data_IF_068249278294
#
_entry.id   IF_068249278294
#
_cell.length_a   1.000
_cell.length_b   1.000
_cell.length_c   1.000
_cell.angle_alpha   90.00
_cell.angle_beta   90.00
_cell.angle_gamma   90.00
#
_symmetry.space_group_name_H-M   'P 1'
#
loop_
_entity.id
_entity.type
_entity.pdbx_description
1 polymer ?
#
# COMPACT_ATOMS: atom_id res chain seq x y z
N UNK A 1 -4.08 -10.49 -13.86
CA UNK A 1 -4.32 -10.41 -12.24
C UNK A 1 -3.49 -9.38 -12.39
N UNK A 2 -3.42 -8.25 -10.93
CA UNK A 2 -2.91 -7.10 -10.46
C UNK A 2 -1.24 -7.97 -10.34
N UNK A 3 -0.88 -8.62 -10.10
CA UNK A 3 0.05 -9.47 -9.17
C UNK A 3 0.92 -9.42 -10.59
N UNK A 4 0.11 -9.93 -12.05
CA UNK A 4 1.16 -10.49 -13.00
C UNK A 4 1.58 -9.22 -13.52
N UNK A 5 0.98 -7.69 -13.72
CA UNK A 5 1.48 -6.21 -14.19
C UNK A 5 2.50 -6.08 -13.43
N UNK A 6 2.20 -6.57 -11.90
CA UNK A 6 3.43 -5.94 -10.66
C UNK A 6 4.67 -6.73 -11.25
N UNK A 7 4.52 -8.18 -11.36
CA UNK A 7 5.88 -8.99 -12.20
C UNK A 7 6.04 -8.48 -13.22
N UNK A 8 5.51 -7.69 -13.65
CA UNK A 8 5.89 -7.79 -15.65
C UNK A 8 6.49 -6.10 -15.14
N UNK A 9 6.30 -4.96 -13.97
CA UNK A 9 6.51 -4.24 -13.66
C UNK A 9 7.99 -4.13 -13.21
N UNK A 10 8.19 -5.08 -12.10
CA UNK A 10 9.62 -5.58 -11.41
C UNK A 10 10.53 -5.72 -12.48
N UNK A 11 10.76 -6.48 -13.83
CA UNK A 11 11.26 -6.42 -14.67
C UNK A 11 12.34 -5.31 -14.91
N UNK A 12 11.46 -4.27 -15.54
CA UNK A 12 11.96 -3.21 -15.95
C UNK A 12 12.34 -1.92 -15.17
N UNK A 13 11.49 -2.29 -14.02
CA UNK A 13 12.63 -0.83 -12.89
C UNK A 13 13.35 -1.85 -11.78
N UNK A 14 14.60 -1.58 -12.32
CA UNK A 14 15.14 -1.87 -11.11
C UNK A 14 15.38 -2.10 -9.51
N UNK A 15 14.49 -0.50 -9.27
CA UNK A 15 14.30 -0.21 -7.71
C UNK A 15 13.07 -0.35 -7.71
N UNK A 16 11.87 -1.24 -7.98
CA UNK A 16 10.74 -1.56 -7.84
C UNK A 16 11.19 -2.80 -6.63
N UNK A 17 10.32 -2.28 -5.90
CA UNK A 17 9.84 -3.14 -4.82
C UNK A 17 8.80 -3.68 -5.17
N UNK A 18 7.78 -5.34 -4.84
CA UNK A 18 6.22 -5.31 -3.85
C UNK A 18 6.32 -6.72 -3.43
N UNK A 19 5.24 -6.60 -2.37
CA UNK A 19 5.12 -7.47 -1.26
C UNK A 19 3.44 -7.34 -1.94
N UNK A 20 3.07 -8.78 -1.78
CA UNK A 20 1.60 -9.25 -1.69
C UNK A 20 1.16 -10.53 -0.53
N UNK A 21 -0.01 -10.27 0.08
CA UNK A 21 -0.85 -11.67 0.64
C UNK A 21 -1.85 -12.19 0.50
N UNK A 22 -2.28 -13.28 0.05
CA UNK A 22 -2.98 -13.80 -0.41
C UNK A 22 -3.33 -15.21 0.77
N UNK A 23 -4.64 -14.97 0.72
CA UNK A 23 -5.78 -15.98 1.59
C UNK A 23 -5.72 -17.37 0.94
N UNK A 24 -6.37 -18.56 1.55
CA UNK A 24 -6.18 -19.73 1.26
C UNK A 24 -6.94 -20.10 0.11
N UNK A 25 -8.44 -19.10 0.12
CA UNK A 25 -9.31 -18.71 -1.64
C UNK A 25 -8.41 -18.47 -2.52
N UNK A 26 -6.90 -17.94 -2.60
CA UNK A 26 -5.91 -17.28 -3.51
C UNK A 26 -6.74 -16.19 -4.10
N UNK A 27 -7.49 -15.21 -2.86
CA UNK A 27 -7.94 -14.02 -3.00
C UNK A 27 -6.89 -12.93 -2.50
N UNK A 28 -6.62 -11.78 -3.11
CA UNK A 28 -5.59 -10.67 -2.44
C UNK A 28 -6.04 -9.74 -1.49
N UNK A 29 -5.42 -10.33 -0.32
CA UNK A 29 -5.39 -9.47 1.06
C UNK A 29 -4.58 -8.03 1.20
N UNK A 30 -3.54 -8.23 0.96
CA UNK A 30 -2.78 -7.27 1.08
C UNK A 30 -1.84 -7.24 -0.53
N UNK A 31 -1.35 -5.92 -0.66
CA UNK A 31 -1.02 -5.37 -1.53
C UNK A 31 -0.05 -4.14 -0.93
N UNK A 32 1.80 -4.12 -0.95
CA UNK A 32 2.74 -3.38 -1.27
C UNK A 32 3.25 -2.76 -1.97
N UNK A 33 3.90 -1.84 -2.24
CA UNK A 33 4.54 -1.64 -3.67
C UNK A 33 5.41 -0.49 -3.49
N UNK A 34 6.85 -0.26 -3.97
CA UNK A 34 7.61 0.84 -3.82
C UNK A 34 8.55 0.86 -5.29
N UNK A 35 8.24 2.13 -5.67
CA UNK A 35 9.83 2.29 -6.62
C UNK A 35 10.73 3.51 -5.90
N UNK A 36 11.69 3.27 -6.81
CA UNK A 36 12.78 3.93 -6.55
C UNK A 36 12.96 5.15 -5.80
N UNK A 37 11.76 6.07 -6.57
CA UNK A 37 11.82 7.47 -5.75
C UNK A 37 10.87 7.76 -4.47
N UNK A 38 9.82 6.46 -4.33
CA UNK A 38 9.06 6.09 -3.11
C UNK A 38 10.48 5.79 -2.34
N UNK A 39 11.25 4.89 -2.12
CA UNK A 39 12.12 4.55 -0.84
C UNK A 39 13.26 5.66 -1.15
N UNK A 40 13.62 6.31 -1.88
CA UNK A 40 14.30 7.50 -1.99
C UNK A 40 13.76 8.71 -1.19
N UNK A 41 12.32 9.31 -1.67
CA UNK A 41 11.55 10.12 -0.38
C UNK A 41 11.50 9.22 0.47
N UNK A 42 11.16 8.36 1.14
CA UNK A 42 11.30 8.00 2.34
C UNK A 42 12.26 8.06 3.08
N UNK A 43 13.25 7.67 2.52
CA UNK A 43 14.75 7.98 2.92
C UNK A 43 15.22 9.95 3.50
N UNK A 44 14.61 10.51 2.73
CA UNK A 44 14.65 11.95 2.66
C UNK A 44 13.60 12.19 3.76
N UNK A 45 12.21 12.04 3.45
CA UNK A 45 11.43 12.79 4.16
C UNK A 45 10.88 11.53 6.01
N UNK A 46 10.91 10.44 5.83
CA UNK A 46 11.02 10.33 6.94
C UNK A 46 9.43 9.91 7.07
N UNK A 47 9.07 8.62 7.43
CA UNK A 47 7.11 8.45 7.96
C UNK A 47 5.76 8.67 7.49
N UNK A 48 6.94 8.83 5.98
CA UNK A 48 5.05 9.56 5.02
C UNK A 48 4.95 8.47 4.17
N UNK A 49 4.30 7.22 4.62
CA UNK A 49 3.31 6.64 4.29
C UNK A 49 1.81 6.51 3.25
N UNK A 50 1.86 6.53 2.00
CA UNK A 50 0.75 7.30 1.39
C UNK A 50 -0.04 5.37 1.15
N UNK A 51 -1.11 5.51 1.64
CA UNK A 51 -2.06 4.47 1.32
C UNK A 51 -3.84 4.82 0.19
N UNK A 52 -3.25 4.01 -0.61
CA UNK A 52 -4.54 4.13 -1.79
C UNK A 52 -5.51 3.17 -0.96
N UNK A 53 -6.44 3.13 -0.91
CA UNK A 53 -8.06 2.67 -0.18
C UNK A 53 -8.85 1.95 -1.15
N UNK A 54 -8.08 1.87 -2.56
CA UNK A 54 -9.14 1.08 -3.54
C UNK A 54 -9.14 -0.39 -4.22
N UNK A 55 -9.01 -1.19 -2.74
CA UNK A 55 -9.32 -2.41 -3.69
C UNK A 55 -10.27 -2.76 -2.31
N UNK A 56 -11.68 -2.49 -3.30
CA UNK A 56 -13.08 -3.19 -2.99
C UNK A 56 -13.52 -4.03 -1.53
N UNK A 57 -13.62 -3.35 -0.48
CA UNK A 57 -13.89 -3.77 0.63
C UNK A 57 -14.73 -2.66 1.29
N UNK A 58 -15.04 -1.67 0.64
CA UNK A 58 -16.50 -1.02 0.98
C UNK A 58 -17.94 -2.38 0.59
N UNK A 59 -17.66 -3.02 1.17
CA UNK A 59 -18.89 -3.71 2.28
C UNK A 59 -18.67 -3.07 3.87
N UNK A 60 -17.56 -2.02 4.39
CA UNK A 60 -17.92 -2.03 5.45
C UNK A 60 -17.06 -0.37 5.76
N UNK A 61 -17.26 0.20 4.31
CA UNK A 61 -17.39 1.95 4.84
C UNK A 61 -18.72 2.00 4.63
N UNK A 62 -19.20 1.89 5.95
CA UNK A 62 -20.69 2.91 6.78
C UNK A 62 -20.54 2.39 8.42
N UNK A 63 -19.81 2.07 9.48
CA UNK A 63 -19.94 2.11 10.51
C UNK A 63 -18.84 2.79 11.45
N UNK A 64 -18.52 3.97 10.96
CA UNK A 64 -18.12 5.09 11.99
C UNK A 64 -17.34 5.92 11.54
N UNK A 65 -18.01 7.20 11.49
CA UNK A 65 -17.98 8.68 11.62
C UNK A 65 -17.43 8.90 13.22
N UNK A 66 -16.59 8.81 13.94
CA UNK A 66 -15.80 9.40 14.65
C UNK A 66 -14.23 9.98 14.68
N UNK A 67 -14.15 11.00 14.70
CA UNK A 67 -12.81 12.06 14.44
C UNK A 67 -11.67 11.12 15.62
N UNK A 68 -11.07 11.19 14.92
CA UNK A 68 -9.56 10.89 15.66
C UNK A 68 -8.71 11.53 15.24
N UNK A 69 -8.57 12.99 15.80
CA UNK A 69 -7.84 14.26 15.91
C UNK A 69 -6.95 13.44 17.06
N UNK A 70 -5.60 13.32 16.88
CA UNK A 70 -4.61 13.15 18.04
C UNK A 70 -3.42 13.91 17.85
N UNK A 71 -3.62 14.59 19.22
CA UNK A 71 -2.70 15.64 19.43
C UNK A 71 -1.12 15.62 19.02
N UNK A 72 -0.44 16.71 18.84
CA UNK A 72 1.24 16.85 19.13
C UNK A 72 1.48 16.99 20.27
N UNK A 73 2.13 16.13 20.48
CA UNK A 73 3.27 16.67 22.42
C UNK A 73 3.67 15.63 22.05
N UNK A 74 4.82 15.96 22.87
CA UNK A 74 6.22 15.18 23.12
C UNK A 74 5.77 14.25 24.82
#
# INVERSE_FOLDING_TARGET
MVINRMTDKKQYLADYSFEYSVDDGKRLTGLFWADGLCNLNYMEFGDVISFDATFKTNRWCLFRSQALTTTVGM
#
